data_IF_879952448004
#
_entry.id   IF_879952448004
#
_cell.length_a   1.000
_cell.length_b   1.000
_cell.length_c   1.000
_cell.angle_alpha   90.00
_cell.angle_beta   90.00
_cell.angle_gamma   90.00
#
_symmetry.space_group_name_H-M   'P 1'
#
loop_
_entity.id
_entity.type
_entity.pdbx_description
1 polymer ?
#
# COMPACT_ATOMS: atom_id res chain seq x y z
N UNK A 1 3.18 5.16 4.48
CA UNK A 1 3.08 4.23 4.32
C UNK A 1 2.74 3.75 2.15
N UNK A 2 1.81 4.12 2.18
CA UNK A 2 0.68 4.18 0.88
C UNK A 2 1.50 4.55 -0.47
N UNK A 3 2.02 5.61 -0.44
CA UNK A 3 2.46 6.50 -0.96
C UNK A 3 4.10 5.53 -1.40
N UNK A 4 4.66 4.82 -0.62
CA UNK A 4 5.66 3.56 -0.86
C UNK A 4 5.24 2.45 -1.67
N UNK A 5 4.08 2.03 -1.83
CA UNK A 5 3.36 0.96 -2.50
C UNK A 5 2.84 1.65 -3.95
N UNK A 6 2.59 3.17 -3.93
CA UNK A 6 2.58 3.98 -5.52
C UNK A 6 3.91 3.78 -5.74
N UNK A 7 5.03 4.04 -5.35
CA UNK A 7 5.86 4.25 -5.70
C UNK A 7 6.53 3.08 -6.12
N UNK A 8 6.61 1.83 -5.64
CA UNK A 8 6.94 0.52 -6.15
C UNK A 8 5.94 -0.41 -7.57
N UNK A 9 4.37 0.37 -7.46
CA UNK A 9 3.85 0.40 -8.76
C UNK A 9 4.20 0.70 -10.09
N UNK A 10 4.46 2.18 -9.97
CA UNK A 10 4.74 2.98 -11.10
C UNK A 10 6.51 2.76 -11.06
N UNK A 11 7.09 2.52 -10.47
CA UNK A 11 8.20 1.84 -10.80
C UNK A 11 8.43 0.23 -12.14
N UNK A 12 7.57 -0.39 -11.40
CA UNK A 12 7.32 -1.86 -12.29
C UNK A 12 6.39 -1.31 -13.47
N UNK A 13 5.59 -0.22 -13.72
CA UNK A 13 4.86 0.34 -14.80
C UNK A 13 6.12 1.17 -15.71
N UNK A 14 6.96 1.76 -15.00
CA UNK A 14 8.16 2.64 -16.23
C UNK A 14 9.15 1.30 -16.57
N UNK A 15 9.31 0.44 -16.29
CA UNK A 15 10.33 -0.80 -16.37
C UNK A 15 9.81 -2.01 -16.98
N UNK A 16 8.28 -1.77 -17.27
CA UNK A 16 7.46 -3.08 -17.71
C UNK A 16 7.48 -4.49 -16.64
N UNK A 17 7.96 -4.17 -16.00
CA UNK A 17 8.83 -5.52 -14.87
C UNK A 17 7.24 -6.03 -14.07
N UNK A 18 6.66 -7.68 -14.06
CA UNK A 18 5.77 -7.45 -13.47
C UNK A 18 5.64 -6.65 -11.82
N UNK A 19 4.59 -6.57 -11.19
CA UNK A 19 4.36 -6.12 -9.77
C UNK A 19 4.44 -7.10 -9.06
N UNK A 20 5.46 -7.34 -7.64
CA UNK A 20 5.63 -8.20 -7.07
C UNK A 20 4.77 -7.64 -5.95
N UNK A 21 3.66 -8.58 -5.40
CA UNK A 21 2.62 -8.18 -3.87
C UNK A 21 3.37 -8.15 -3.06
N UNK A 22 4.79 -9.04 -2.51
CA UNK A 22 5.86 -8.75 -1.80
C UNK A 22 6.39 -8.08 -1.50
N UNK A 23 7.29 -7.19 -2.52
CA UNK A 23 7.47 -5.88 -2.72
C UNK A 23 6.63 -4.90 -2.08
N UNK A 24 5.75 -4.95 -2.57
CA UNK A 24 4.82 -3.73 -2.00
C UNK A 24 4.59 -4.05 -0.91
N UNK A 25 4.33 -5.14 -0.23
CA UNK A 25 4.08 -5.65 1.13
C UNK A 25 5.43 -4.99 2.35
N UNK A 26 6.77 -5.40 1.39
CA UNK A 26 7.73 -5.09 2.67
C UNK A 26 7.89 -3.63 2.56
N UNK A 27 7.34 -3.06 1.47
CA UNK A 27 7.60 -1.49 1.49
C UNK A 27 6.66 -0.77 2.09
N UNK A 28 5.58 -1.02 2.47
CA UNK A 28 4.21 -0.70 3.36
C UNK A 28 5.03 -0.81 4.61
N UNK A 29 5.19 -2.11 4.79
CA UNK A 29 5.79 -1.89 6.56
C UNK A 29 6.85 -1.95 7.28
N UNK A 30 7.92 -1.72 5.57
CA UNK A 30 9.21 -0.69 6.01
C UNK A 30 9.17 0.88 6.37
N UNK A 31 7.84 1.29 6.08
CA UNK A 31 7.47 2.81 5.90
C UNK A 31 6.01 2.65 7.36
N UNK A 32 6.31 2.24 7.91
CA UNK A 32 5.35 2.06 8.80
C UNK A 32 5.65 1.82 10.21
N UNK A 33 7.05 1.31 9.89
CA UNK A 33 8.03 0.74 11.06
C UNK A 33 8.82 2.46 11.33
N UNK A 34 9.32 2.77 9.98
CA UNK A 34 10.32 4.28 10.06
C UNK A 34 9.22 4.91 10.98
N UNK A 35 7.97 4.89 10.93
CA UNK A 35 7.28 5.92 11.81
C UNK A 35 6.64 5.58 12.70
N UNK A 36 7.19 4.47 13.40
CA UNK A 36 6.88 3.98 14.53
C UNK A 36 5.60 3.34 15.14
N UNK A 37 4.77 3.10 13.76
CA UNK A 37 3.57 2.62 13.89
C UNK A 37 3.21 1.29 14.26
N UNK A 38 2.58 0.78 14.91
CA UNK A 38 2.02 -0.81 14.93
C UNK A 38 0.98 -1.34 13.99
N UNK A 39 1.84 -2.33 13.13
CA UNK A 39 1.34 -2.46 11.81
C UNK A 39 0.31 -3.75 12.21
N UNK A 40 -1.53 -4.04 12.17
CA UNK A 40 -2.32 -4.58 12.13
C UNK A 40 -2.25 -5.03 11.08
N UNK A 41 -2.23 -4.93 10.03
CA UNK A 41 -2.40 -5.42 8.88
C UNK A 41 -1.34 -4.57 8.01
N UNK A 42 -0.74 -5.13 6.93
CA UNK A 42 -0.01 -4.48 5.39
C UNK A 42 -0.40 -5.50 4.28
N UNK A 43 -1.30 -5.13 3.60
CA UNK A 43 -1.46 -6.39 2.16
C UNK A 43 -2.11 -6.16 0.81
N UNK A 44 -1.79 -6.81 0.31
CA UNK A 44 -1.91 -6.57 -1.44
C UNK A 44 -3.23 -7.82 -1.98
N UNK A 45 -3.89 -6.94 -2.28
CA UNK A 45 -5.08 -7.85 -2.59
C UNK A 45 -5.74 -7.81 -4.16
N UNK A 46 -6.20 -8.64 -4.77
CA UNK A 46 -7.28 -8.30 -5.51
C UNK A 46 -8.34 -7.51 -5.38
N UNK A 47 -8.68 -6.72 -6.23
CA UNK A 47 -9.68 -5.32 -5.77
C UNK A 47 -10.64 -5.64 -5.90
N UNK A 48 -11.50 -6.75 -6.10
CA UNK A 48 -12.69 -7.55 -6.73
C UNK A 48 -13.13 -8.48 -5.80
N UNK A 49 -12.40 -9.03 -5.13
CA UNK A 49 -12.57 -10.35 -3.74
C UNK A 49 -11.86 -9.88 -3.23
N UNK A 50 -11.11 -8.95 -3.15
CA UNK A 50 -10.09 -8.89 -1.73
C UNK A 50 -9.40 -9.87 -1.02
N UNK A 51 -9.20 -10.78 -1.92
CA UNK A 51 -8.21 -12.15 -1.75
C UNK A 51 -6.98 -11.56 -1.49
N UNK A 52 -6.20 -12.26 -0.83
CA UNK A 52 -4.51 -11.53 -0.74
C UNK A 52 -3.99 -11.93 -2.01
N UNK A 53 -2.98 -11.35 -2.41
CA UNK A 53 -2.32 -12.04 -3.58
C UNK A 53 -0.86 -12.74 -3.22
N UNK A 54 -0.88 -14.11 -3.73
CA UNK A 54 0.36 -14.03 -3.49
C UNK A 54 1.39 -15.06 -4.55
N UNK A 55 0.93 -13.81 -5.80
CA UNK A 55 2.45 -14.41 -7.26
C UNK A 55 2.19 -12.74 -7.15
N UNK A 56 3.44 -12.66 -8.66
CA UNK A 56 3.41 -11.03 -9.30
C UNK A 56 2.06 -11.78 -10.22
N UNK A 57 2.03 -10.16 -10.47
CA UNK A 57 1.12 -9.59 -11.47
C UNK A 57 1.50 -8.65 -12.84
N UNK A 58 0.97 -8.26 -13.71
CA UNK A 58 1.27 -7.60 -14.93
C UNK A 58 1.45 -6.16 -14.53
N UNK A 59 2.22 -5.37 -14.61
CA UNK A 59 2.74 -3.92 -14.18
C UNK A 59 1.76 -2.88 -14.00
N UNK A 60 0.45 -3.22 -15.05
CA UNK A 60 -0.73 -2.49 -15.29
C UNK A 60 -1.90 -3.02 -15.00
N UNK A 61 -1.76 -3.95 -13.97
CA UNK A 61 -3.35 -4.88 -13.24
C UNK A 61 -2.97 -3.80 -12.12
N UNK A 62 -4.73 -3.40 -11.86
CA UNK A 62 -4.83 -2.84 -10.69
C UNK A 62 -4.94 -4.02 -9.44
N UNK A 63 -4.11 -3.57 -8.36
CA UNK A 63 -4.52 -4.31 -6.93
C UNK A 63 -4.89 -3.37 -5.94
N UNK A 64 -5.28 -3.70 -4.90
CA UNK A 64 -5.76 -3.19 -3.80
C UNK A 64 -4.62 -2.79 -3.03
N UNK A 65 -3.94 -2.22 -2.42
CA UNK A 65 -3.08 -2.16 -1.17
C UNK A 65 -3.97 -1.58 -0.07
N UNK A 66 -3.80 -2.39 1.22
CA UNK A 66 -4.21 -1.73 2.00
C UNK A 66 -3.78 -2.11 3.25
N UNK A 67 -3.99 -0.87 4.25
CA UNK A 67 -3.01 -1.40 5.90
C UNK A 67 -4.21 -0.70 6.78
N UNK A 68 -3.65 -1.51 8.02
CA UNK A 68 -4.39 -0.91 9.11
C UNK A 68 -3.30 -1.20 10.34
N UNK A 69 -3.56 -0.08 11.03
CA UNK A 69 -2.08 0.34 12.50
C UNK A 69 -2.62 0.83 13.52
N UNK A 70 -2.14 0.71 14.21
CA UNK A 70 -2.81 1.16 16.10
C UNK A 70 -1.51 2.19 16.20
N UNK A 71 -2.26 3.23 16.63
CA UNK A 71 -1.64 4.72 16.82
C UNK A 71 -1.34 4.76 18.51
N UNK A 72 -0.25 4.62 18.97
CA UNK A 72 -0.14 4.29 20.37
C UNK A 72 -0.74 5.42 21.03
N UNK A 73 -1.38 5.76 21.90
CA UNK A 73 -1.61 6.70 22.82
C UNK A 73 -1.71 6.87 24.49
N UNK A 74 -1.61 7.32 25.10
CA UNK A 74 -1.51 7.61 26.81
C UNK A 74 -2.92 7.18 27.04
N UNK A 75 -3.87 6.97 27.06
CA UNK A 75 -5.53 6.24 27.35
C UNK A 75 -5.81 5.41 26.07
N UNK A 76 -5.95 6.23 24.83
CA UNK A 76 -7.03 5.33 23.73
C UNK A 76 -6.11 4.80 23.08
N UNK A 77 -6.07 3.66 22.55
CA UNK A 77 -5.27 3.32 20.83
C UNK A 77 -6.17 3.26 19.53
N UNK A 78 -5.71 4.56 18.90
CA UNK A 78 -6.38 4.62 17.63
C UNK A 78 -5.90 3.68 16.61
N UNK A 79 -7.25 2.75 16.05
CA UNK A 79 -6.57 2.50 14.71
C UNK A 79 -6.85 2.70 13.74
N UNK A 80 -6.60 3.17 12.75
CA UNK A 80 -5.73 3.78 11.40
C UNK A 80 -6.17 2.58 9.83
N UNK A 81 -7.03 3.14 9.35
CA UNK A 81 -7.15 2.03 8.09
C UNK A 81 -6.92 3.30 7.07
N UNK A 82 -6.30 2.40 6.28
CA UNK A 82 -6.46 3.30 5.00
C UNK A 82 -5.91 2.35 3.37
N UNK A 83 -6.20 2.36 2.56
CA UNK A 83 -6.18 1.78 0.93
C UNK A 83 -5.75 2.84 0.03
N UNK A 84 -4.92 2.13 -0.96
CA UNK A 84 -4.90 2.81 -2.42
C UNK A 84 -5.19 1.90 -3.89
N UNK A 85 -5.87 2.06 -4.41
CA UNK A 85 -6.03 1.54 -5.55
C UNK A 85 -5.04 1.51 -6.68
N UNK A 86 -3.63 0.75 -6.57
CA UNK A 86 -2.52 0.48 -7.08
C UNK A 86 -2.84 0.48 -8.48
N UNK A 87 -2.57 0.86 -9.77
CA UNK A 87 -3.00 0.79 -11.39
C UNK A 87 -3.59 2.21 -11.60
N UNK A 88 -4.75 2.52 -10.42
CA UNK A 88 -5.68 3.54 -10.83
C UNK A 88 -4.90 4.85 -11.00
N UNK A 89 -4.05 5.78 -11.74
CA UNK A 89 -3.75 6.68 -11.55
C UNK A 89 -4.40 7.33 -10.91
N UNK A 90 -5.25 8.24 -11.04
CA UNK A 90 -6.27 8.90 -9.98
C UNK A 90 -6.45 8.90 -9.10
N UNK A 91 -6.92 7.49 -8.59
CA UNK A 91 -6.77 7.50 -6.69
C UNK A 91 -5.07 7.20 -6.35
N UNK A 92 -4.26 6.46 -7.13
CA UNK A 92 -2.69 7.03 -6.88
C UNK A 92 -2.53 8.84 -6.62
N UNK A 93 -2.54 9.38 -7.38
CA UNK A 93 -2.59 11.13 -7.32
C UNK A 93 -3.29 11.41 -6.19
N UNK A 94 -4.68 11.27 -6.15
CA UNK A 94 -5.43 11.26 -4.44
C UNK A 94 -4.75 11.34 -3.66
N UNK A 95 -3.96 10.18 -3.22
CA UNK A 95 -2.88 9.44 -2.34
C UNK A 95 -1.73 10.56 -2.15
N UNK A 96 -1.09 10.98 -3.22
CA UNK A 96 0.11 11.40 -3.11
C UNK A 96 -0.43 13.14 -3.07
N UNK A 97 -1.51 13.29 -3.22
CA UNK A 97 -1.81 14.94 -2.91
C UNK A 97 -2.32 15.16 -1.73
N UNK A 98 -2.83 14.15 -1.12
CA UNK A 98 -3.13 13.69 0.40
C UNK A 98 -2.06 13.72 1.54
N UNK A 99 -0.71 13.49 0.93
CA UNK A 99 0.72 13.05 1.65
C UNK A 99 1.33 14.44 1.41
N UNK A 100 1.11 15.01 0.55
CA UNK A 100 1.90 15.82 0.22
C UNK A 100 1.69 17.67 1.05
N UNK A 101 0.58 17.10 1.71
CA UNK A 101 0.17 18.30 2.59
C UNK A 101 0.77 18.21 4.08
#
# INVERSE_FOLDING_TARGET
ALAAAVAVARDARATGRVLDPDAVRSALRAALAADGLEVVYAEVADPTTVVPLDGPVPPDAEVLAAVAVTVPGRELRVRLIDNVLLGDVADEERLLAAVAE
#
